data_IF_082699357238
#
_entry.id   IF_082699357238
#
_cell.length_a   1.000
_cell.length_b   1.000
_cell.length_c   1.000
_cell.angle_alpha   90.00
_cell.angle_beta   90.00
_cell.angle_gamma   90.00
#
_symmetry.space_group_name_H-M   'P 1'
#
loop_
_entity.id
_entity.type
_entity.pdbx_description
1 polymer ?
#
# COMPACT_ATOMS: atom_id res chain seq x y z
N UNK A 1 4.64 -6.16 -1.08
CA UNK A 1 5.19 -6.09 -0.35
C UNK A 1 5.96 -6.63 1.07
N UNK A 2 5.42 -7.48 1.77
CA UNK A 2 5.67 -8.24 2.54
C UNK A 2 6.81 -9.49 1.63
N UNK A 3 6.02 -9.91 0.21
CA UNK A 3 6.65 -10.54 -0.72
C UNK A 3 8.00 -10.29 -0.65
N UNK A 4 8.18 -8.76 -1.17
CA UNK A 4 9.52 -8.33 -1.56
C UNK A 4 10.62 -8.30 -0.59
N UNK A 5 10.27 -7.96 0.87
CA UNK A 5 10.71 -8.32 2.05
C UNK A 5 11.08 -9.70 2.36
N UNK A 6 10.41 -10.84 2.17
CA UNK A 6 10.66 -12.37 2.02
C UNK A 6 11.91 -12.55 0.96
N UNK A 7 11.79 -11.60 -0.58
CA UNK A 7 12.34 -12.42 -1.28
C UNK A 7 14.21 -12.04 -1.44
N UNK A 8 13.86 -10.93 -0.41
CA UNK A 8 15.20 -9.91 -0.38
C UNK A 8 15.76 -10.22 1.10
N UNK A 9 15.16 -11.10 1.94
CA UNK A 9 15.45 -11.72 2.86
C UNK A 9 15.95 -10.54 4.00
N UNK A 10 14.90 -9.64 3.82
CA UNK A 10 15.28 -8.93 5.18
C UNK A 10 14.47 -8.07 6.12
N UNK A 11 13.99 -9.76 6.58
CA UNK A 11 13.26 -10.07 7.99
C UNK A 11 13.61 -11.20 8.32
N UNK A 12 13.14 -12.03 8.88
CA UNK A 12 12.71 -14.10 8.99
C UNK A 12 11.72 -13.63 8.48
N UNK A 13 11.50 -15.05 8.25
CA UNK A 13 10.37 -15.31 7.49
C UNK A 13 9.03 -15.51 8.50
N UNK A 14 9.66 -15.79 10.24
CA UNK A 14 8.12 -16.12 10.82
C UNK A 14 7.72 -14.35 11.78
N UNK A 15 8.45 -13.55 11.16
CA UNK A 15 8.49 -11.95 11.29
C UNK A 15 7.24 -11.46 10.14
N UNK A 16 7.80 -12.17 8.71
CA UNK A 16 6.72 -11.55 7.99
C UNK A 16 5.91 -12.52 8.27
N UNK A 17 5.47 -13.19 9.01
CA UNK A 17 4.30 -14.12 8.68
C UNK A 17 3.32 -13.70 10.19
N UNK A 18 4.02 -13.01 10.91
CA UNK A 18 3.16 -12.38 12.13
C UNK A 18 3.02 -10.87 11.86
N UNK A 19 3.72 -10.01 10.21
CA UNK A 19 3.32 -8.94 9.96
C UNK A 19 1.93 -9.21 9.30
N UNK A 20 2.21 -10.28 8.21
CA UNK A 20 0.66 -10.30 7.14
C UNK A 20 -0.31 -10.95 8.34
N UNK A 21 -0.38 -11.72 9.38
CA UNK A 21 -1.34 -12.11 10.58
C UNK A 21 -1.92 -11.19 10.91
N UNK A 22 -1.40 -10.02 11.05
CA UNK A 22 -1.35 -8.73 12.39
C UNK A 22 -2.26 -7.42 11.37
N UNK A 23 -2.12 -7.33 10.27
CA UNK A 23 -2.64 -6.33 9.71
C UNK A 23 -3.62 -6.78 9.60
N UNK A 24 -4.20 -4.92 9.66
CA UNK A 24 -5.83 -4.43 9.76
C UNK A 24 -6.03 -4.39 8.57
N UNK A 25 -7.32 -5.22 8.66
CA UNK A 25 -8.32 -5.52 6.76
C UNK A 25 -8.58 -4.24 6.15
N UNK A 26 -8.45 -3.00 7.48
CA UNK A 26 -8.63 -1.46 6.35
C UNK A 26 -7.09 -1.61 5.48
N UNK A 27 -6.09 -1.75 5.97
CA UNK A 27 -4.71 -1.75 5.38
C UNK A 27 -4.43 -2.56 4.56
N UNK A 28 -5.02 -3.83 4.65
CA UNK A 28 -4.87 -4.75 3.55
C UNK A 28 -5.74 -4.73 2.34
N UNK A 29 -7.07 -3.70 2.35
CA UNK A 29 -7.99 -3.54 1.34
C UNK A 29 -7.17 -2.43 0.38
N UNK A 30 -6.39 -1.10 1.72
CA UNK A 30 -5.61 -0.04 0.82
C UNK A 30 -5.05 -0.25 -0.11
N UNK A 31 -4.33 -1.08 0.84
CA UNK A 31 -2.93 -2.00 -0.22
C UNK A 31 -2.91 -2.31 -1.35
N UNK A 32 -4.18 -3.00 -1.52
CA UNK A 32 -4.80 -3.99 -2.35
C UNK A 32 -5.24 -2.75 -3.54
N UNK A 33 -6.14 -2.13 -3.39
CA UNK A 33 -6.52 -0.95 -4.19
C UNK A 33 -4.89 -0.37 -4.59
N UNK A 34 -4.22 0.09 -3.81
CA UNK A 34 -3.15 0.84 -4.44
C UNK A 34 -1.99 0.05 -5.23
N UNK A 35 -2.07 -1.23 -5.23
CA UNK A 35 -1.73 -2.65 -5.95
C UNK A 35 -1.75 -2.56 -6.90
N UNK A 36 -2.96 -2.24 -7.32
CA UNK A 36 -3.53 -2.59 -8.97
C UNK A 36 -3.22 -1.31 -9.32
N UNK A 37 -3.14 -0.32 -9.29
CA UNK A 37 -2.36 1.11 -9.93
C UNK A 37 -0.85 0.64 -10.72
N UNK A 38 -0.89 0.83 -11.37
CA UNK A 38 0.54 0.68 -12.74
C UNK A 38 1.17 1.66 -12.19
N UNK A 39 2.71 1.33 -12.48
CA UNK A 39 3.47 2.25 -11.92
C UNK A 39 3.60 3.35 -12.47
N UNK A 40 3.28 3.46 -13.90
CA UNK A 40 3.05 4.62 -14.53
C UNK A 40 2.30 5.86 -14.26
N UNK A 41 1.21 5.22 -13.71
CA UNK A 41 0.13 5.82 -13.36
C UNK A 41 -0.11 6.32 -12.06
N UNK A 42 0.95 6.06 -11.18
CA UNK A 42 1.08 6.02 -10.06
C UNK A 42 1.32 7.89 -9.78
N UNK A 43 0.11 8.68 -9.13
CA UNK A 43 0.78 10.03 -8.98
C UNK A 43 1.90 9.88 -7.93
N UNK A 44 3.23 10.94 -8.02
CA UNK A 44 4.14 11.45 -7.28
C UNK A 44 3.27 11.96 -5.95
N UNK A 45 3.67 10.87 -4.35
CA UNK A 45 3.01 11.43 -3.41
C UNK A 45 2.96 12.68 -2.68
N UNK A 46 3.75 13.61 -3.50
CA UNK A 46 3.37 14.96 -2.51
C UNK A 46 2.00 15.20 -3.29
N UNK A 47 1.48 15.31 -4.46
CA UNK A 47 0.61 15.84 -5.28
C UNK A 47 -0.98 15.08 -4.51
N UNK A 48 -0.35 13.61 -4.48
CA UNK A 48 -1.85 13.12 -3.76
C UNK A 48 -2.24 13.54 -2.28
N UNK A 49 -1.03 13.90 -1.40
CA UNK A 49 -1.00 14.88 -0.25
C UNK A 49 -1.65 16.00 -0.24
N UNK A 50 -1.27 16.46 -0.98
CA UNK A 50 -1.89 18.08 -1.26
C UNK A 50 -3.26 18.03 -1.85
N UNK A 51 -3.38 17.03 -2.95
CA UNK A 51 -5.34 16.77 -2.96
C UNK A 51 -5.97 16.07 -1.89
N UNK A 52 -5.09 15.41 -0.97
CA UNK A 52 -5.94 14.96 -0.16
C UNK A 52 -6.15 15.80 1.35
N UNK A 53 -5.31 16.85 1.71
CA UNK A 53 -5.43 18.02 2.30
C UNK A 53 -6.29 19.01 1.63
N UNK A 54 -6.48 18.98 0.31
CA UNK A 54 -7.70 19.69 0.01
C UNK A 54 -9.31 19.29 0.07
N UNK A 55 -9.27 18.29 0.54
CA UNK A 55 -10.32 17.16 0.45
C UNK A 55 -10.98 16.87 -1.21
N UNK A 56 -10.21 16.96 -1.65
CA UNK A 56 -10.15 16.53 -3.33
C UNK A 56 -10.39 15.04 -3.03
N UNK A 57 -12.00 14.45 -2.36
CA UNK A 57 -12.21 13.10 -2.99
C UNK A 57 -12.54 12.93 -4.22
N UNK A 58 -12.44 11.91 -5.12
CA UNK A 58 -12.31 11.09 -6.48
C UNK A 58 -13.36 10.13 -6.11
N UNK A 59 -14.77 9.95 -6.06
CA UNK A 59 -15.46 8.97 -6.39
C UNK A 59 -16.06 8.22 -7.72
N UNK A 60 -14.97 7.91 -7.93
CA UNK A 60 -15.47 7.16 -9.73
C UNK A 60 -16.33 6.54 -9.67
N UNK A 61 -17.27 6.87 -11.02
CA UNK A 61 -18.79 6.83 -10.76
C UNK A 61 -19.24 4.90 -11.13
#
# INVERSE_FOLDING_TARGET
MTDYIRDQRLLDPDEVDQIIAGAPVDLVEFQTAAAAVPLEDRQPMRDWIERFNAGIVHVPA
#
